data_IF_574666582654
#
_entry.id   IF_574666582654
#
_cell.length_a   1.000
_cell.length_b   1.000
_cell.length_c   1.000
_cell.angle_alpha   90.00
_cell.angle_beta   90.00
_cell.angle_gamma   90.00
#
_symmetry.space_group_name_H-M   'P 1'
#
loop_
_entity.id
_entity.type
_entity.pdbx_description
1 polymer ?
#
# COMPACT_ATOMS: atom_id res chain seq x y z
N UNK A 1 6.86 -17.32 7.37
CA UNK A 1 5.84 -15.88 7.42
C UNK A 1 6.26 -14.96 5.57
N UNK A 2 4.88 -15.34 5.23
CA UNK A 2 4.69 -14.99 3.61
C UNK A 2 5.63 -13.51 3.78
N UNK A 3 6.46 -13.36 2.61
CA UNK A 3 7.02 -11.90 2.18
C UNK A 3 6.14 -11.32 1.42
N UNK A 4 4.53 -11.36 0.57
CA UNK A 4 4.04 -11.21 -0.31
C UNK A 4 2.71 -10.74 1.05
N UNK A 5 2.76 -11.19 2.29
CA UNK A 5 1.40 -11.13 2.91
C UNK A 5 2.30 -9.54 3.88
N UNK A 6 3.47 -9.75 4.03
CA UNK A 6 3.94 -8.35 4.87
C UNK A 6 4.28 -7.09 3.65
N UNK A 7 4.18 -6.88 2.72
CA UNK A 7 4.39 -6.15 1.64
C UNK A 7 2.54 -5.74 1.46
N UNK A 8 1.94 -6.71 1.49
CA UNK A 8 0.32 -5.75 1.65
C UNK A 8 -0.56 -5.93 2.87
N UNK A 9 0.33 -5.81 3.54
CA UNK A 9 -0.03 -5.52 5.16
C UNK A 9 0.22 -4.15 5.39
N UNK A 10 1.87 -3.98 5.51
CA UNK A 10 2.66 -2.41 5.09
C UNK A 10 1.38 -1.32 3.74
N UNK A 11 1.60 -2.09 2.74
CA UNK A 11 0.65 -1.14 2.12
C UNK A 11 -0.77 -0.33 2.44
N UNK A 12 -1.35 -1.42 3.29
CA UNK A 12 -3.07 -1.46 3.41
C UNK A 12 -2.57 -0.88 4.81
N UNK A 13 -2.32 -0.91 5.54
CA UNK A 13 -1.79 -0.08 6.83
C UNK A 13 -1.40 1.71 6.29
N UNK A 14 -0.18 1.77 5.30
CA UNK A 14 -0.07 3.32 4.81
C UNK A 14 -1.36 3.71 4.28
N UNK A 15 -2.12 3.19 3.39
CA UNK A 15 -3.54 3.71 2.89
C UNK A 15 -4.53 3.87 3.98
N UNK A 16 -4.52 3.29 4.87
CA UNK A 16 -5.66 3.55 6.12
C UNK A 16 -5.31 4.14 7.15
N UNK A 17 -3.77 4.93 7.34
CA UNK A 17 -3.62 5.65 8.02
C UNK A 17 -3.45 7.00 7.41
N UNK A 18 -2.82 7.21 6.02
CA UNK A 18 -3.87 8.51 5.35
C UNK A 18 -4.96 8.62 5.51
N UNK A 19 -6.28 7.73 5.56
CA UNK A 19 -7.57 7.92 5.21
C UNK A 19 -7.66 8.51 6.85
N UNK A 20 -7.56 7.51 7.90
CA UNK A 20 -7.59 8.13 8.99
C UNK A 20 -7.05 9.50 9.58
N UNK A 21 -6.01 9.89 8.70
CA UNK A 21 -5.35 11.03 9.17
C UNK A 21 -5.97 12.45 8.67
N UNK A 22 -6.78 12.10 7.00
CA UNK A 22 -7.39 13.00 6.89
C UNK A 22 -8.47 13.39 7.52
N UNK A 23 -9.26 12.24 7.78
CA UNK A 23 -10.52 12.43 8.39
C UNK A 23 -10.28 13.08 9.90
N UNK A 24 -9.33 12.57 10.58
CA UNK A 24 -8.88 12.99 12.16
C UNK A 24 -8.54 14.72 11.81
N UNK A 25 -7.98 15.15 10.45
CA UNK A 25 -7.71 16.60 10.35
C UNK A 25 -9.02 17.22 10.31
N UNK A 26 -9.57 16.68 9.78
CA UNK A 26 -11.05 16.93 9.10
C UNK A 26 -12.08 17.55 10.59
N UNK A 27 -11.83 16.45 11.38
CA UNK A 27 -12.40 16.31 12.78
C UNK A 27 -12.01 17.90 13.43
N UNK A 28 -10.55 17.76 13.62
CA UNK A 28 -9.80 18.52 14.56
C UNK A 28 -10.19 20.05 13.93
N UNK A 29 -9.92 20.32 12.07
CA UNK A 29 -10.15 21.92 11.40
C UNK A 29 -11.63 21.98 12.02
N UNK A 30 -13.25 21.58 12.81
CA UNK A 30 -14.31 21.48 12.34
C UNK A 30 -14.54 21.04 14.06
N UNK A 31 -14.09 20.35 15.05
CA UNK A 31 -14.42 19.95 16.48
C UNK A 31 -13.65 20.77 17.11
N UNK A 32 -12.61 20.99 16.89
CA UNK A 32 -11.52 21.58 17.96
C UNK A 32 -11.81 23.30 18.63
N UNK A 33 -12.14 22.92 20.06
CA UNK A 33 -12.93 23.78 20.87
C UNK A 33 -11.71 24.17 22.19
N UNK A 34 -11.59 25.81 22.14
CA UNK A 34 -10.97 26.12 23.22
C UNK A 34 -11.67 26.01 24.87
N UNK A 35 -13.26 26.08 24.64
CA UNK A 35 -13.47 25.56 25.92
C UNK A 35 -15.14 24.37 25.36
N UNK A 36 -14.90 23.26 25.47
CA UNK A 36 -16.20 22.62 24.76
C UNK A 36 -17.67 22.72 25.26
N UNK A 37 -18.39 23.03 24.62
CA UNK A 37 -20.04 23.45 24.88
C UNK A 37 -20.56 22.72 26.31
N UNK A 38 -20.81 23.14 27.02
CA UNK A 38 -21.76 22.90 28.09
C UNK A 38 -22.95 22.82 28.52
N UNK A 39 -23.90 21.71 28.29
CA UNK A 39 -25.09 22.06 29.58
C UNK A 39 -25.21 22.47 30.87
N UNK A 40 -25.91 23.39 31.29
CA UNK A 40 -26.17 23.32 32.29
C UNK A 40 -27.58 24.01 32.77
N UNK A 41 -28.29 22.80 33.11
CA UNK A 41 -29.84 23.45 33.03
C UNK A 41 -30.63 24.11 31.93
N UNK A 42 -31.29 23.87 30.91
CA UNK A 42 -32.17 24.15 30.22
C UNK A 42 -31.27 25.83 29.55
N UNK A 43 -30.46 26.13 29.85
CA UNK A 43 -29.15 27.19 29.37
C UNK A 43 -27.98 26.21 28.13
N UNK A 44 -28.03 26.65 26.95
CA UNK A 44 -27.17 26.55 25.85
C UNK A 44 -26.49 27.45 26.61
N UNK A 45 -24.88 27.64 27.00
CA UNK A 45 -24.46 28.65 26.89
C UNK A 45 -23.91 28.37 25.60
N UNK A 46 -23.64 29.05 24.37
CA UNK A 46 -23.62 29.45 23.14
C UNK A 46 -22.13 29.24 22.73
N UNK A 47 -20.97 29.49 23.82
CA UNK A 47 -19.69 29.91 22.98
C UNK A 47 -18.91 28.75 23.12
N UNK A 48 -19.46 27.96 22.05
CA UNK A 48 -18.16 27.26 21.72
C UNK A 48 -16.98 27.55 21.06
N UNK A 49 -16.45 28.54 21.89
CA UNK A 49 -15.44 29.42 21.15
C UNK A 49 -14.30 28.23 20.37
N UNK A 50 -14.23 28.31 19.24
CA UNK A 50 -13.45 27.63 18.12
C UNK A 50 -12.05 27.64 18.11
N UNK A 51 -10.80 26.76 18.34
CA UNK A 51 -9.61 26.92 19.12
C UNK A 51 -8.90 27.91 17.43
N UNK A 52 -8.35 29.23 17.62
CA UNK A 52 -7.66 30.04 16.78
C UNK A 52 -7.01 28.81 15.95
N UNK A 53 -6.39 28.21 16.39
CA UNK A 53 -4.67 27.51 15.92
C UNK A 53 -4.98 26.28 15.34
N UNK A 54 -6.53 26.00 15.50
CA UNK A 54 -7.46 24.70 15.17
C UNK A 54 -7.32 24.02 13.39
N UNK A 55 -6.94 24.67 13.00
CA UNK A 55 -6.13 24.71 10.96
C UNK A 55 -4.70 24.03 11.12
N UNK A 56 -4.24 25.01 11.86
CA UNK A 56 -2.37 24.55 12.29
C UNK A 56 -2.21 22.92 12.30
N UNK A 57 -2.79 23.15 13.99
CA UNK A 57 -2.77 21.39 14.14
C UNK A 57 -3.49 20.26 13.06
N UNK A 58 -4.63 20.68 12.86
CA UNK A 58 -5.17 19.73 11.70
C UNK A 58 -4.27 19.81 10.66
N UNK A 59 -3.48 21.39 9.97
CA UNK A 59 -2.41 20.60 8.78
C UNK A 59 -1.24 19.74 9.21
N UNK A 60 -0.83 20.46 10.86
CA UNK A 60 0.37 19.28 11.16
C UNK A 60 -0.30 18.01 11.09
N UNK A 61 -1.40 17.57 11.84
CA UNK A 61 -1.93 16.21 11.84
C UNK A 61 -1.97 15.54 10.17
N UNK A 62 -2.30 16.10 9.31
CA UNK A 62 -2.96 15.89 7.49
C UNK A 62 -0.97 15.29 7.36
N UNK A 63 -0.06 16.27 7.52
CA UNK A 63 1.31 16.26 7.06
C UNK A 63 2.02 14.92 7.61
N UNK A 64 1.80 14.97 8.80
CA UNK A 64 2.15 13.83 9.68
C UNK A 64 1.65 12.54 8.95
N UNK A 65 0.35 12.15 9.25
CA UNK A 65 0.18 11.27 8.40
C UNK A 65 0.27 10.94 7.40
N UNK A 66 0.51 11.96 6.38
CA UNK A 66 1.19 11.66 5.02
C UNK A 66 2.21 11.38 4.69
N UNK A 67 3.33 11.76 5.66
CA UNK A 67 4.44 11.08 5.61
C UNK A 67 4.81 9.95 5.92
N UNK A 68 3.77 9.37 7.65
CA UNK A 68 3.63 7.73 7.47
C UNK A 68 3.65 7.42 7.10
N UNK A 69 2.05 7.70 6.11
CA UNK A 69 1.81 6.82 5.02
C UNK A 69 2.46 6.84 4.04
N UNK A 70 3.35 7.73 3.68
CA UNK A 70 4.14 7.62 2.76
C UNK A 70 5.72 6.98 2.88
N UNK A 71 5.87 6.60 3.93
CA UNK A 71 7.56 5.76 4.42
C UNK A 71 6.27 4.54 4.55
N UNK A 72 5.34 3.95 4.62
CA UNK A 72 5.12 2.94 5.18
C UNK A 72 4.82 2.72 3.22
N UNK A 73 4.19 2.89 2.55
CA UNK A 73 4.17 2.48 0.98
C UNK A 73 5.57 2.70 0.47
N UNK A 74 6.68 3.41 0.92
CA UNK A 74 8.06 3.91 0.55
C UNK A 74 8.61 2.12 0.62
N UNK A 75 8.52 1.60 1.86
CA UNK A 75 8.96 0.69 2.42
C UNK A 75 8.32 -0.83 1.54
N UNK A 76 7.08 -0.95 1.88
CA UNK A 76 6.17 -1.43 0.71
C UNK A 76 7.10 -1.69 -0.81
N UNK A 77 7.22 -1.00 -0.99
CA UNK A 77 8.32 -0.57 -2.41
C UNK A 77 9.46 -1.31 -2.53
N UNK A 78 10.09 -0.88 -1.30
CA UNK A 78 11.82 -1.46 -1.57
C UNK A 78 11.38 -2.85 -1.30
N UNK A 79 10.75 -3.63 -0.21
CA UNK A 79 10.23 -4.92 -0.26
C UNK A 79 10.10 -5.41 -1.70
N UNK A 80 9.56 -4.87 -2.88
CA UNK A 80 9.10 -5.14 -3.72
C UNK A 80 10.12 -5.34 -4.82
N UNK A 81 11.10 -4.28 -4.91
CA UNK A 81 11.82 -4.42 -5.72
C UNK A 81 13.10 -5.71 -5.27
N UNK A 82 13.46 -5.84 -3.68
CA UNK A 82 14.15 -6.64 -3.62
C UNK A 82 13.55 -8.13 -4.09
N UNK A 83 12.12 -8.59 -3.69
CA UNK A 83 11.44 -9.56 -4.39
C UNK A 83 11.69 -9.88 -6.16
N UNK A 84 11.78 -8.46 -6.69
CA UNK A 84 11.87 -8.48 -8.20
C UNK A 84 13.17 -8.85 -8.68
N UNK A 85 14.25 -8.93 -8.10
CA UNK A 85 14.91 -9.47 -8.61
C UNK A 85 15.46 -10.52 -8.61
N UNK A 86 14.81 -11.36 -7.69
CA UNK A 86 14.26 -12.68 -7.91
C UNK A 86 12.88 -13.75 -9.06
N UNK A 87 12.47 -12.81 -9.74
CA UNK A 87 11.46 -12.67 -10.99
C UNK A 87 12.54 -12.65 -11.88
N UNK A 88 12.84 -13.47 -12.34
CA UNK A 88 13.43 -13.28 -13.99
C UNK A 88 12.40 -12.46 -14.59
N UNK A 89 12.18 -11.22 -14.82
CA UNK A 89 11.14 -10.64 -16.16
C UNK A 89 11.88 -11.13 -17.20
N UNK A 90 10.84 -12.04 -17.31
CA UNK A 90 10.60 -12.56 -18.90
C UNK A 90 10.65 -11.22 -20.19
N UNK A 91 11.65 -10.63 -20.03
CA UNK A 91 12.04 -9.51 -20.74
C UNK A 91 11.33 -9.70 -22.64
N UNK A 92 10.17 -9.41 -22.87
CA UNK A 92 9.46 -9.52 -24.12
C UNK A 92 10.32 -9.56 -24.73
N UNK A 93 11.69 -9.64 -25.61
CA UNK A 93 12.16 -9.55 -26.38
C UNK A 93 13.63 -10.47 -26.05
N UNK A 94 13.58 -11.40 -25.37
CA UNK A 94 14.46 -12.39 -24.50
C UNK A 94 14.29 -13.79 -25.54
N UNK A 95 14.33 -13.68 -26.97
CA UNK A 95 14.44 -14.95 -27.72
C UNK A 95 14.62 -16.58 -27.19
N UNK A 96 13.63 -17.27 -26.90
CA UNK A 96 13.50 -18.57 -26.58
C UNK A 96 15.07 -19.60 -26.73
N UNK A 97 15.64 -19.50 -25.50
CA UNK A 97 17.53 -20.35 -25.86
C UNK A 97 16.41 -22.13 -25.79
N UNK A 98 16.31 -22.42 -27.64
CA UNK A 98 16.13 -23.75 -27.67
C UNK A 98 17.60 -24.33 -27.57
N UNK A 99 18.94 -23.89 -26.90
CA UNK A 99 19.74 -25.00 -26.96
C UNK A 99 19.63 -26.40 -25.84
N UNK A 100 18.43 -26.00 -25.01
CA UNK A 100 18.13 -27.12 -23.86
C UNK A 100 17.57 -28.29 -24.93
N UNK A 101 16.50 -27.77 -25.73
CA UNK A 101 15.73 -29.17 -26.63
C UNK A 101 16.44 -29.73 -27.13
N UNK A 102 17.72 -29.60 -28.00
CA UNK A 102 18.76 -30.58 -28.67
C UNK A 102 19.27 -31.42 -28.21
N UNK A 103 19.19 -31.62 -26.45
CA UNK A 103 19.33 -32.90 -25.99
C UNK A 103 18.70 -33.90 -25.68
N UNK A 104 17.26 -33.87 -25.46
CA UNK A 104 16.30 -34.86 -25.62
C UNK A 104 15.80 -35.66 -26.46
N UNK A 105 16.23 -35.32 -27.62
CA UNK A 105 14.85 -35.81 -29.02
C UNK A 105 16.34 -36.44 -29.97
N UNK A 106 17.46 -37.31 -29.80
CA UNK A 106 18.42 -38.05 -29.57
C UNK A 106 17.76 -39.47 -30.55
N UNK A 107 16.59 -40.36 -30.11
CA UNK A 107 16.47 -41.68 -29.58
C UNK A 107 14.83 -41.55 -30.92
N UNK A 108 13.98 -40.66 -30.93
CA UNK A 108 13.12 -40.32 -31.41
C UNK A 108 13.46 -40.63 -33.19
N UNK A 109 12.96 -41.93 -33.53
CA UNK A 109 13.18 -42.44 -35.31
C UNK A 109 11.18 -42.52 -35.30
N UNK A 110 10.84 -42.04 -36.37
CA UNK A 110 9.41 -42.09 -36.30
C UNK A 110 9.42 -42.96 -37.64
N UNK A 111 10.62 -43.54 -38.00
CA UNK A 111 10.47 -45.09 -38.91
C UNK A 111 10.49 -46.31 -37.98
N UNK A 112 9.73 -45.98 -36.82
CA UNK A 112 9.21 -47.12 -35.93
C UNK A 112 7.72 -47.28 -35.14
N UNK A 113 7.13 -45.81 -35.48
CA UNK A 113 5.93 -45.51 -35.55
C UNK A 113 5.05 -46.23 -36.43
N UNK A 114 4.73 -46.90 -37.11
CA UNK A 114 4.54 -47.93 -37.75
C UNK A 114 3.57 -48.74 -37.59
N UNK A 115 3.31 -49.04 -35.84
CA UNK A 115 2.61 -49.88 -34.90
C UNK A 115 1.25 -49.77 -33.83
N UNK A 116 0.68 -48.34 -34.10
CA UNK A 116 -0.25 -47.66 -34.22
C UNK A 116 -1.34 -47.61 -35.12
N UNK A 117 -2.12 -48.84 -35.77
CA UNK A 117 -3.07 -48.77 -36.42
C UNK A 117 -4.42 -47.06 -36.58
#
# INVERSE_FOLDING_TARGET
MNVDGIRSFAFGLGVIIMIVGVLGAIGIGFFLYTVPPYSVGDMTIDEGVLHPLRWWIAGASLLSSLVFGAILMGIAAIIATLQGDTEVKEDPYQKPDYSQLKHNDIDYNPALDDSVR
#
